data_IF_525616645940
#
_entry.id   IF_525616645940
#
_cell.length_a   1.000
_cell.length_b   1.000
_cell.length_c   1.000
_cell.angle_alpha   90.00
_cell.angle_beta   90.00
_cell.angle_gamma   90.00
#
_symmetry.space_group_name_H-M   'P 1'
#
loop_
_entity.id
_entity.type
_entity.pdbx_description
1 polymer ?
#
# COMPACT_ATOMS: atom_id res chain seq x y z
N UNK A 1 18.40 18.30 12.97
CA UNK A 1 17.32 17.62 12.78
C UNK A 1 17.03 16.46 12.56
N UNK A 2 16.55 15.50 13.14
CA UNK A 2 16.35 13.82 12.80
C UNK A 2 15.40 13.54 11.32
N UNK A 3 15.78 12.44 10.66
CA UNK A 3 15.37 11.97 9.74
C UNK A 3 14.02 12.28 9.42
N UNK A 4 13.61 11.74 10.77
CA UNK A 4 11.74 11.98 10.98
C UNK A 4 11.36 13.35 10.63
N UNK A 5 11.48 13.99 10.99
CA UNK A 5 11.36 15.14 11.55
C UNK A 5 11.26 16.16 9.89
N UNK A 6 12.39 15.59 9.73
CA UNK A 6 12.62 16.48 8.01
C UNK A 6 11.30 15.78 7.30
N UNK A 7 11.06 14.58 6.97
CA UNK A 7 10.23 14.02 6.93
C UNK A 7 8.59 14.25 6.74
N UNK A 8 8.44 14.81 8.55
CA UNK A 8 7.38 14.82 8.88
C UNK A 8 6.93 16.70 8.36
N UNK A 9 7.85 17.50 8.49
CA UNK A 9 8.00 18.66 7.73
C UNK A 9 7.28 19.07 6.38
N UNK A 10 8.06 17.51 5.79
CA UNK A 10 7.98 17.63 3.66
C UNK A 10 6.49 17.29 3.93
N UNK A 11 6.41 16.13 4.70
CA UNK A 11 4.61 16.19 4.43
C UNK A 11 3.83 17.10 4.96
N UNK A 12 3.96 17.95 5.90
CA UNK A 12 3.47 19.29 6.11
C UNK A 12 2.99 20.53 4.97
N UNK A 13 3.90 19.81 3.62
CA UNK A 13 4.04 21.08 3.07
C UNK A 13 3.66 20.74 1.80
N UNK A 14 3.64 18.98 1.96
CA UNK A 14 2.92 18.41 0.75
C UNK A 14 2.11 17.45 1.01
N UNK A 15 0.47 17.52 1.85
CA UNK A 15 -0.11 16.76 2.24
C UNK A 15 -0.34 15.87 0.74
N UNK A 16 -0.38 15.91 -0.16
CA UNK A 16 -0.97 15.01 -1.57
C UNK A 16 0.85 13.85 -1.37
N UNK A 17 1.63 13.65 -1.04
CA UNK A 17 2.52 12.72 -1.14
C UNK A 17 2.12 11.88 -0.07
N UNK A 18 2.21 10.22 -0.23
CA UNK A 18 2.26 8.91 0.47
C UNK A 18 3.32 8.84 1.22
N UNK A 19 4.70 9.04 0.24
CA UNK A 19 6.10 8.65 1.03
C UNK A 19 6.88 9.37 0.35
N UNK A 20 7.57 9.41 1.17
CA UNK A 20 9.60 9.67 0.91
C UNK A 20 10.18 8.68 0.94
N UNK A 21 11.61 8.80 0.46
CA UNK A 21 12.72 7.71 1.10
C UNK A 21 13.97 8.51 1.35
N UNK A 22 14.13 8.57 2.44
CA UNK A 22 15.83 9.15 3.13
C UNK A 22 16.64 8.23 3.40
N UNK A 23 18.10 8.79 2.75
CA UNK A 23 19.07 8.60 2.93
C UNK A 23 19.93 8.43 4.13
N UNK A 24 21.03 7.97 4.04
CA UNK A 24 22.17 8.32 5.45
C UNK A 24 22.59 9.18 6.15
N UNK A 25 22.68 9.99 4.96
CA UNK A 25 23.17 11.47 4.77
C UNK A 25 22.26 12.38 4.92
N UNK A 26 20.77 12.01 5.50
CA UNK A 26 19.75 12.88 5.88
C UNK A 26 18.97 13.57 4.25
N UNK A 27 19.14 13.20 3.32
CA UNK A 27 18.48 13.66 2.17
C UNK A 27 17.25 13.15 1.90
N UNK A 28 16.36 13.48 1.46
CA UNK A 28 14.96 13.00 1.31
C UNK A 28 14.41 13.52 -0.29
N UNK A 29 14.03 12.09 -0.92
CA UNK A 29 13.53 11.56 -2.53
C UNK A 29 12.28 11.44 -2.46
N UNK A 30 11.12 11.72 -3.46
CA UNK A 30 10.08 10.96 -4.14
C UNK A 30 10.26 10.30 -4.36
N UNK A 31 11.38 9.40 -4.69
CA UNK A 31 11.89 8.65 -6.23
C UNK A 31 12.25 7.18 -5.16
N UNK A 32 11.85 6.21 -5.35
CA UNK A 32 12.79 5.46 -4.39
C UNK A 32 14.29 4.98 -5.34
N UNK A 33 14.40 5.21 -6.49
CA UNK A 33 15.42 5.31 -7.27
C UNK A 33 16.77 5.80 -7.03
N UNK A 34 16.06 7.86 -6.88
CA UNK A 34 16.52 8.71 -7.20
C UNK A 34 17.92 8.50 -5.18
N UNK A 35 16.85 8.14 -4.52
CA UNK A 35 17.49 7.31 -2.81
C UNK A 35 18.50 6.83 -3.21
N UNK A 36 18.02 5.30 -3.72
CA UNK A 36 19.08 4.47 -3.73
C UNK A 36 20.32 4.74 -4.61
N UNK A 37 20.15 5.26 -5.45
CA UNK A 37 21.66 5.61 -6.60
C UNK A 37 22.19 6.81 -5.53
N UNK A 38 21.63 7.67 -4.84
CA UNK A 38 21.95 8.79 -4.07
C UNK A 38 23.06 7.92 -2.53
N UNK A 39 22.76 6.90 -2.06
CA UNK A 39 22.91 6.36 -1.14
C UNK A 39 23.85 5.15 -1.58
N UNK A 40 23.86 4.64 -2.47
CA UNK A 40 25.40 4.03 -3.55
C UNK A 40 26.51 4.41 -3.78
N UNK A 41 26.48 5.67 -3.44
CA UNK A 41 27.55 6.78 -3.08
C UNK A 41 27.91 7.11 -1.56
N UNK A 42 26.77 6.35 -0.67
CA UNK A 42 27.46 6.75 0.50
C UNK A 42 28.17 5.62 1.35
N UNK A 43 28.76 5.55 2.72
CA UNK A 43 29.42 4.75 2.95
C UNK A 43 28.38 3.59 3.38
N UNK A 44 27.23 4.56 4.18
CA UNK A 44 26.25 3.54 4.91
C UNK A 44 24.68 3.71 3.20
N UNK A 45 24.78 2.89 2.88
CA UNK A 45 23.79 2.46 1.46
C UNK A 45 22.18 2.74 2.21
N UNK A 46 21.80 2.85 2.95
CA UNK A 46 20.82 2.91 3.64
C UNK A 46 20.21 3.89 3.54
N UNK A 47 18.54 3.30 2.72
CA UNK A 47 17.22 3.88 2.29
C UNK A 47 15.94 3.62 2.96
N UNK A 48 16.08 4.82 3.97
CA UNK A 48 14.58 4.40 4.69
C UNK A 48 13.46 5.30 3.98
N UNK A 49 12.31 4.27 4.48
CA UNK A 49 11.16 4.96 3.86
C UNK A 49 10.40 5.58 4.48
N UNK A 50 9.90 6.94 4.57
CA UNK A 50 8.72 7.53 5.44
C UNK A 50 7.48 7.37 4.93
N UNK A 51 6.24 7.52 5.65
CA UNK A 51 5.39 7.08 4.76
C UNK A 51 4.74 8.35 5.84
N UNK A 52 3.50 9.22 4.87
CA UNK A 52 2.79 10.27 5.60
C UNK A 52 1.91 9.55 6.31
N UNK A 53 1.66 10.05 7.61
CA UNK A 53 0.91 9.78 8.51
C UNK A 53 -0.79 10.43 8.30
N UNK A 54 -0.89 10.89 7.40
CA UNK A 54 -2.28 12.15 7.20
C UNK A 54 -2.88 11.18 6.11
N UNK A 55 -2.28 10.04 5.48
CA UNK A 55 -3.45 9.09 4.66
C UNK A 55 -3.18 7.94 5.66
N UNK A 56 -3.85 7.66 6.51
CA UNK A 56 -4.02 6.13 6.81
C UNK A 56 -4.47 4.93 5.89
N UNK A 57 -3.95 4.78 5.04
CA UNK A 57 -4.29 3.97 3.96
C UNK A 57 -2.89 2.79 4.20
N UNK A 58 -3.29 1.54 4.47
CA UNK A 58 -2.46 1.04 4.78
C UNK A 58 -1.46 0.49 3.21
N UNK A 59 -0.54 1.14 2.63
CA UNK A 59 0.09 1.03 2.15
C UNK A 59 1.18 0.33 1.52
N UNK A 60 0.25 -0.83 1.09
CA UNK A 60 0.88 -2.18 0.09
C UNK A 60 2.75 -2.40 0.30
N UNK A 61 2.42 -3.42 0.61
CA UNK A 61 3.84 -4.09 0.16
C UNK A 61 3.49 -4.70 -1.54
N UNK A 62 4.34 -3.95 -1.99
CA UNK A 62 4.73 -4.64 -3.51
C UNK A 62 3.41 -5.05 -4.16
N UNK A 63 3.04 -4.38 -5.10
CA UNK A 63 2.18 -4.54 -6.37
C UNK A 63 1.44 -5.80 -6.85
N UNK A 64 1.41 -6.59 -6.12
CA UNK A 64 0.57 -7.71 -6.08
C UNK A 64 -0.97 -7.23 -5.54
N UNK A 65 -1.50 -7.01 -6.62
CA UNK A 65 -3.26 -6.88 -6.81
C UNK A 65 -3.47 -8.04 -5.70
N UNK A 66 -4.34 -7.61 -5.00
CA UNK A 66 -4.85 -8.80 -4.02
C UNK A 66 -5.24 -9.92 -4.65
N UNK A 67 -5.59 -9.52 -5.80
CA UNK A 67 -6.28 -10.65 -6.91
C UNK A 67 -4.89 -11.43 -7.71
N UNK A 68 -4.13 -11.40 -7.21
CA UNK A 68 -2.67 -12.43 -7.63
C UNK A 68 -2.42 -13.08 -5.98
N UNK A 69 -3.42 -13.13 -4.92
CA UNK A 69 -2.90 -13.51 -3.35
C UNK A 69 -3.51 -15.14 -4.15
N UNK A 70 -2.95 -16.11 -3.50
CA UNK A 70 -3.89 -17.47 -3.34
C UNK A 70 -5.13 -17.11 -2.17
N UNK A 71 -6.31 -18.02 -2.72
CA UNK A 71 -6.93 -17.60 -2.30
C UNK A 71 -7.41 -17.86 -0.91
N UNK A 72 -6.93 -18.32 0.01
CA UNK A 72 -6.28 -17.93 1.36
C UNK A 72 -6.36 -17.11 1.91
N UNK A 73 -4.98 -16.47 0.94
CA UNK A 73 -4.25 -14.92 1.68
C UNK A 73 -5.18 -13.89 1.21
N UNK A 74 -6.23 -13.99 -0.11
CA UNK A 74 -6.94 -13.31 -0.43
C UNK A 74 -8.67 -13.25 1.02
N UNK A 75 -8.87 -14.32 1.14
CA UNK A 75 -9.72 -14.41 2.32
C UNK A 75 -8.95 -13.54 3.40
N UNK A 76 -7.85 -13.48 3.97
CA UNK A 76 -7.32 -13.00 4.83
C UNK A 76 -7.40 -11.52 4.48
N UNK A 77 -6.95 -11.17 3.86
CA UNK A 77 -7.15 -9.85 3.31
C UNK A 77 -8.63 -9.14 3.08
N UNK A 78 -9.21 -10.15 2.38
CA UNK A 78 -10.76 -9.00 1.94
C UNK A 78 -11.39 -8.70 3.47
N UNK A 79 -11.01 -9.69 4.73
CA UNK A 79 -11.87 -9.64 6.14
C UNK A 79 -11.23 -8.15 6.52
N UNK A 80 -10.34 -7.81 6.22
CA UNK A 80 -9.24 -6.50 6.97
C UNK A 80 -9.98 -5.27 6.42
N UNK A 81 -11.13 -5.25 5.00
CA UNK A 81 -11.73 -4.33 4.19
C UNK A 81 -12.88 -3.91 4.53
N UNK A 82 -13.55 -3.50 5.36
CA UNK A 82 -14.59 -2.80 5.32
C UNK A 82 -15.90 -2.13 4.33
N UNK A 83 -14.97 -1.80 3.46
CA UNK A 83 -15.59 -1.05 2.35
C UNK A 83 -16.63 -2.18 1.56
N UNK A 84 -17.24 -2.13 1.60
CA UNK A 84 -18.06 -3.00 0.17
C UNK A 84 -17.91 -2.57 -0.67
N UNK A 85 -17.93 -1.26 -1.67
CA UNK A 85 -18.02 -0.74 -2.71
C UNK A 85 -16.08 -1.33 -3.43
N UNK A 86 -15.43 -1.54 -2.61
CA UNK A 86 -14.18 -1.42 -2.55
C UNK A 86 -13.31 -3.35 -3.12
N UNK A 87 -14.53 -3.84 -2.40
CA UNK A 87 -14.46 -5.47 -2.72
C UNK A 87 -15.58 -5.63 -3.82
N UNK A 88 -16.54 -4.77 -3.97
CA UNK A 88 -16.91 -4.93 -5.22
C UNK A 88 -16.41 -4.40 -6.79
N UNK A 89 -15.35 -3.62 -6.67
CA UNK A 89 -14.86 -3.78 -7.44
C UNK A 89 -13.52 -4.70 -7.83
N UNK A 90 -12.91 -5.22 -6.56
CA UNK A 90 -12.31 -6.16 -6.80
C UNK A 90 -12.77 -7.97 -7.25
N UNK A 91 -14.54 -7.89 -6.96
CA UNK A 91 -14.93 -8.78 -7.54
C UNK A 91 -14.92 -8.87 -9.57
N UNK A 92 -15.50 -7.64 -9.54
CA UNK A 92 -15.31 -7.15 -11.12
C UNK A 92 -14.15 -7.57 -11.96
N UNK A 93 -13.02 -6.78 -11.35
CA UNK A 93 -11.77 -6.72 -11.84
C UNK A 93 -10.92 -8.51 -11.80
N UNK A 94 -11.16 -9.20 -10.78
CA UNK A 94 -11.16 -10.67 -10.90
C UNK A 94 -11.90 -11.60 -12.30
N UNK A 95 -13.39 -10.87 -12.10
CA UNK A 95 -14.47 -11.61 -12.99
C UNK A 95 -13.59 -11.30 -14.45
N UNK A 96 -12.92 -9.83 -14.57
CA UNK A 96 -13.08 -9.84 -16.21
C UNK A 96 -10.85 -10.25 -16.79
N UNK A 97 -10.34 -10.12 -15.37
CA UNK A 97 -8.82 -10.57 -15.53
C UNK A 97 -8.78 -12.19 -15.48
N UNK A 98 -9.07 -12.65 -14.29
CA UNK A 98 -8.42 -14.01 -14.18
C UNK A 98 -9.40 -15.25 -13.53
N UNK A 99 -10.82 -15.02 -13.63
CA UNK A 99 -11.79 -15.64 -13.44
C UNK A 99 -11.98 -16.93 -12.18
N UNK A 100 -11.01 -17.03 -11.68
CA UNK A 100 -11.07 -17.95 -10.49
C UNK A 100 -12.27 -18.16 -9.70
N UNK A 101 -12.56 -18.75 -10.21
CA UNK A 101 -13.93 -19.46 -9.07
C UNK A 101 -13.75 -19.19 -7.62
N UNK A 102 -12.84 -19.64 -7.07
CA UNK A 102 -12.43 -19.67 -5.54
C UNK A 102 -12.72 -18.18 -4.80
N UNK A 103 -11.37 -17.24 -5.41
CA UNK A 103 -11.69 -16.05 -5.16
C UNK A 103 -12.97 -15.22 -5.71
N UNK A 104 -13.65 -15.41 -6.74
CA UNK A 104 -14.99 -14.78 -6.74
C UNK A 104 -15.86 -15.43 -5.63
N UNK A 105 -15.83 -16.82 -5.42
CA UNK A 105 -16.83 -17.21 -4.41
C UNK A 105 -16.51 -16.28 -2.96
N UNK A 106 -15.53 -16.26 -2.20
CA UNK A 106 -14.87 -15.59 -1.53
C UNK A 106 -15.23 -14.03 -1.33
N UNK A 107 -14.81 -13.10 -2.86
CA UNK A 107 -15.12 -12.06 -2.51
C UNK A 107 -16.77 -11.80 -2.16
N UNK A 108 -17.57 -12.49 -2.96
CA UNK A 108 -18.97 -12.44 -3.51
C UNK A 108 -19.55 -13.00 -1.56
N UNK A 109 -18.97 -13.93 -0.97
CA UNK A 109 -19.45 -14.15 0.15
C UNK A 109 -19.01 -12.87 1.25
N UNK A 110 -17.81 -12.26 1.07
CA UNK A 110 -17.33 -11.10 2.22
C UNK A 110 -18.03 -9.55 1.67
N UNK A 111 -18.74 -9.51 0.30
CA UNK A 111 -19.70 -8.68 0.49
C UNK A 111 -21.08 -8.82 0.67
N UNK A 112 -21.44 -10.42 1.04
CA UNK A 112 -22.92 -10.11 1.63
C UNK A 112 -22.83 -10.11 2.62
N UNK A 113 -21.69 -10.87 3.51
CA UNK A 113 -21.47 -10.42 5.31
C UNK A 113 -21.40 -8.92 5.45
N UNK A 114 -20.76 -8.13 4.82
CA UNK A 114 -20.98 -7.08 4.59
C UNK A 114 -22.18 -5.86 4.40
N UNK A 115 -23.00 -6.38 3.65
CA UNK A 115 -24.12 -6.21 3.59
C UNK A 115 -25.17 -6.32 4.82
N UNK A 116 -25.15 -7.82 5.15
CA UNK A 116 -26.29 -8.52 6.32
C UNK A 116 -25.81 -8.20 7.66
N UNK A 117 -24.77 -6.81 7.47
CA UNK A 117 -24.29 -6.57 9.16
C UNK A 117 -24.78 -5.10 9.07
N UNK A 118 -25.57 -4.68 8.15
CA UNK A 118 -25.94 -3.12 8.00
C UNK A 118 -27.69 -3.07 7.90
#
# INVERSE_FOLDING_TARGET
MTKQQQAKEYFSRHPERERVFGTSDGFLFEEKQNAAKHAETLEYKEVVVFKNEAENRPEAEEDKSILQLSVANLTSEIKKIDDAKLIEALLIQEKESAKRKGAIEVLEDRIKELNEIK
#
